data_IF_282595733238
#
_entry.id   IF_282595733238
#
_cell.length_a   1.000
_cell.length_b   1.000
_cell.length_c   1.000
_cell.angle_alpha   90.00
_cell.angle_beta   90.00
_cell.angle_gamma   90.00
#
_symmetry.space_group_name_H-M   'P 1'
#
loop_
_entity.id
_entity.type
_entity.pdbx_description
1 polymer ?
#
# COMPACT_ATOMS: atom_id res chain seq x y z
N UNK A 1 -4.36 11.09 -9.87
CA UNK A 1 -3.37 10.56 -8.62
C UNK A 1 -2.23 11.36 -8.88
N UNK A 2 -1.30 12.31 -7.93
CA UNK A 2 -0.02 12.96 -8.62
C UNK A 2 1.02 12.25 -7.90
N UNK A 3 2.21 12.03 -8.03
CA UNK A 3 3.41 11.23 -7.20
C UNK A 3 4.62 12.22 -7.78
N UNK A 4 5.30 12.29 -6.76
CA UNK A 4 6.57 12.46 -6.97
C UNK A 4 7.73 11.67 -6.61
N UNK A 5 8.52 11.91 -7.90
CA UNK A 5 10.24 11.17 -7.96
C UNK A 5 11.54 12.12 -7.88
N UNK A 6 11.81 12.04 -6.69
CA UNK A 6 12.90 12.56 -6.79
C UNK A 6 14.08 11.81 -6.97
N UNK A 7 14.92 12.42 -7.97
CA UNK A 7 16.00 11.29 -8.78
C UNK A 7 17.07 11.76 -8.38
N UNK A 8 18.41 10.88 -8.01
CA UNK A 8 20.05 11.28 -8.06
C UNK A 8 20.21 10.73 -9.76
N UNK A 9 21.15 10.64 -9.92
CA UNK A 9 22.14 10.28 -10.82
C UNK A 9 21.63 9.02 -12.05
N UNK A 10 21.13 9.19 -12.89
CA UNK A 10 20.58 7.58 -13.79
C UNK A 10 18.98 7.42 -13.77
N UNK A 11 18.26 8.52 -13.50
CA UNK A 11 16.95 9.09 -13.49
C UNK A 11 16.55 10.52 -14.82
N UNK A 12 17.25 11.19 -14.37
CA UNK A 12 17.64 12.23 -15.11
C UNK A 12 17.12 12.49 -16.64
N UNK A 13 17.08 10.98 -17.29
CA UNK A 13 17.13 10.84 -18.46
C UNK A 13 16.15 10.10 -18.93
N UNK A 14 15.23 9.72 -17.92
CA UNK A 14 14.31 8.11 -18.07
C UNK A 14 13.35 8.44 -18.78
N UNK A 15 12.77 7.71 -20.30
CA UNK A 15 11.96 7.73 -20.88
C UNK A 15 10.60 7.07 -20.57
N UNK A 16 10.40 6.73 -18.85
CA UNK A 16 9.51 6.42 -18.09
C UNK A 16 8.15 7.27 -18.43
N UNK A 17 7.85 8.67 -18.55
CA UNK A 17 6.40 9.28 -18.53
C UNK A 17 6.34 9.32 -20.34
N UNK A 18 5.22 9.37 -20.11
CA UNK A 18 4.41 9.99 -21.57
C UNK A 18 4.00 11.64 -21.64
N UNK A 19 4.44 12.63 -22.30
CA UNK A 19 4.03 13.69 -22.93
C UNK A 19 4.72 14.47 -21.77
N UNK A 20 6.32 14.44 -21.89
CA UNK A 20 6.97 15.07 -20.83
C UNK A 20 7.23 16.99 -21.13
N UNK A 21 6.79 17.23 -20.13
CA UNK A 21 7.11 18.77 -19.89
C UNK A 21 7.71 19.43 -18.95
N UNK A 22 9.11 20.39 -19.14
CA UNK A 22 9.49 21.26 -17.95
C UNK A 22 8.94 22.01 -17.19
N UNK A 23 8.31 22.19 -16.04
CA UNK A 23 7.56 22.96 -15.30
C UNK A 23 8.19 23.80 -14.32
N UNK A 24 8.20 24.93 -14.28
CA UNK A 24 8.73 25.89 -13.35
C UNK A 24 7.92 26.13 -12.09
N UNK A 25 8.14 25.88 -10.68
CA UNK A 25 7.04 26.71 -9.87
C UNK A 25 7.62 27.62 -9.12
N UNK A 26 6.91 28.54 -8.63
CA UNK A 26 7.32 29.84 -7.84
C UNK A 26 7.20 29.14 -6.36
N UNK A 27 8.62 29.63 -5.86
CA UNK A 27 8.60 29.05 -4.20
C UNK A 27 9.37 30.28 -3.38
N UNK A 28 8.75 30.63 -1.81
CA UNK A 28 9.11 31.31 -1.24
C UNK A 28 10.54 31.11 -0.89
N UNK A 29 11.25 30.32 -0.99
CA UNK A 29 12.47 29.69 -0.96
C UNK A 29 13.66 29.62 -2.02
N UNK A 30 13.04 30.90 -2.65
CA UNK A 30 13.70 30.50 -4.21
C UNK A 30 13.67 29.43 -5.27
N UNK A 31 14.93 28.95 -6.15
CA UNK A 31 14.72 28.50 -7.04
C UNK A 31 14.71 26.66 -6.66
N UNK A 32 14.00 25.84 -7.20
CA UNK A 32 14.08 24.64 -7.35
C UNK A 32 14.83 23.68 -8.32
N UNK A 33 15.44 22.86 -8.03
CA UNK A 33 16.13 22.05 -8.80
C UNK A 33 14.89 21.48 -10.06
N UNK A 34 15.16 21.02 -11.30
CA UNK A 34 14.16 21.18 -12.47
C UNK A 34 13.66 19.71 -12.21
N UNK A 35 12.23 20.17 -12.47
CA UNK A 35 11.04 19.48 -12.34
C UNK A 35 10.83 18.84 -14.04
N UNK A 36 10.22 17.80 -13.96
CA UNK A 36 9.86 17.13 -15.40
C UNK A 36 8.35 16.68 -15.21
N UNK A 37 6.92 17.47 -15.54
CA UNK A 37 5.92 16.67 -15.28
C UNK A 37 5.73 15.55 -16.57
N UNK A 38 4.55 14.14 -16.34
CA UNK A 38 4.15 13.24 -17.46
C UNK A 38 3.22 12.73 -16.97
N UNK A 39 2.76 11.54 -18.01
CA UNK A 39 1.66 10.93 -17.12
C UNK A 39 2.41 9.33 -17.21
N UNK A 40 1.76 8.73 -16.07
CA UNK A 40 1.97 7.05 -16.36
C UNK A 40 0.75 6.53 -16.14
N UNK A 41 0.02 6.18 -16.62
CA UNK A 41 -1.67 5.53 -16.99
C UNK A 41 -2.13 6.89 -16.64
N UNK A 42 -3.16 6.67 -15.94
CA UNK A 42 -3.92 7.65 -15.16
C UNK A 42 -3.01 8.84 -14.30
N UNK A 43 -2.02 8.65 -14.07
CA UNK A 43 -1.36 9.66 -12.79
C UNK A 43 -0.27 10.18 -13.42
N UNK A 44 -0.58 11.25 -12.90
CA UNK A 44 0.32 12.79 -13.26
C UNK A 44 2.04 12.27 -11.93
N UNK A 45 3.23 12.71 -13.03
CA UNK A 45 3.95 12.07 -12.29
C UNK A 45 4.61 13.04 -12.44
N UNK A 46 5.70 13.87 -10.89
CA UNK A 46 6.63 14.85 -11.40
C UNK A 46 7.82 13.79 -11.08
N UNK A 47 9.04 14.34 -11.90
CA UNK A 47 10.67 13.76 -11.75
C UNK A 47 11.20 15.10 -11.39
N UNK A 48 11.51 14.88 -10.25
CA UNK A 48 12.48 16.08 -9.51
C UNK A 48 14.34 15.52 -10.02
N UNK A 49 15.02 16.40 -10.72
CA UNK A 49 16.23 15.81 -10.45
C UNK A 49 17.56 16.70 -9.63
N UNK A 50 17.28 16.27 -8.97
CA UNK A 50 17.97 16.71 -7.68
C UNK A 50 19.26 17.54 -7.69
N UNK A 51 19.85 17.33 -8.60
CA UNK A 51 21.34 17.45 -8.74
C UNK A 51 21.49 18.48 -9.86
N UNK A 52 20.14 18.97 -10.81
CA UNK A 52 20.36 19.01 -12.22
C UNK A 52 20.53 18.10 -13.05
N UNK A 53 20.04 18.40 -14.54
CA UNK A 53 20.12 17.06 -15.68
C UNK A 53 21.19 16.78 -16.13
N UNK A 54 22.71 17.54 -15.48
CA UNK A 54 23.85 16.96 -15.84
C UNK A 54 24.63 16.89 -14.30
N UNK A 55 24.03 16.83 -13.50
CA UNK A 55 24.69 16.43 -12.15
C UNK A 55 25.24 17.99 -11.71
N UNK A 56 25.38 18.87 -12.04
CA UNK A 56 25.97 20.06 -12.04
C UNK A 56 25.76 21.01 -10.55
N UNK A 57 25.06 20.43 -9.45
CA UNK A 57 24.33 21.39 -8.32
C UNK A 57 25.18 20.01 -7.30
N UNK A 58 25.80 20.53 -6.57
CA UNK A 58 26.36 19.94 -5.44
C UNK A 58 25.70 19.63 -4.40
N UNK A 59 25.72 18.38 -3.69
CA UNK A 59 24.96 18.01 -2.43
C UNK A 59 24.60 19.51 -1.61
N UNK A 60 25.50 19.93 -1.08
CA UNK A 60 25.75 21.37 -0.24
C UNK A 60 25.21 22.26 -1.27
N UNK A 61 24.69 22.46 -2.08
CA UNK A 61 23.80 23.63 -3.07
C UNK A 61 22.03 23.17 -3.29
N UNK A 62 21.88 22.05 -3.26
CA UNK A 62 20.19 21.81 -2.84
C UNK A 62 19.61 22.58 -2.14
N UNK A 63 18.45 23.05 -3.01
CA UNK A 63 17.56 23.98 -2.13
C UNK A 63 16.62 23.17 -1.95
N UNK A 64 17.11 22.19 -1.17
CA UNK A 64 15.28 21.12 -0.72
C UNK A 64 14.33 21.71 -0.24
N UNK A 65 14.40 22.94 0.37
CA UNK A 65 12.82 23.73 0.84
C UNK A 65 12.55 23.82 -0.25
N UNK A 66 13.19 24.47 -1.46
CA UNK A 66 12.17 24.71 -2.79
C UNK A 66 11.98 23.51 -3.36
N UNK A 67 12.17 22.40 -3.06
CA UNK A 67 12.34 21.30 -3.71
C UNK A 67 10.91 20.58 -3.37
N UNK A 68 10.64 20.46 -1.96
CA UNK A 68 9.70 19.61 -1.51
C UNK A 68 8.58 20.59 -1.18
N UNK A 69 9.01 22.00 -1.26
CA UNK A 69 7.70 23.07 -1.12
C UNK A 69 6.78 22.76 -2.87
N UNK A 70 7.31 22.45 -3.51
CA UNK A 70 7.19 22.74 -5.24
C UNK A 70 6.45 21.71 -5.34
N UNK A 71 7.10 20.51 -4.96
CA UNK A 71 6.14 18.85 -4.88
C UNK A 71 4.64 19.10 -4.43
N UNK A 72 4.66 19.56 -2.90
CA UNK A 72 3.88 19.87 -2.23
C UNK A 72 2.51 20.80 -3.05
N UNK A 73 3.38 21.86 -3.29
CA UNK A 73 2.31 23.05 -4.52
C UNK A 73 1.87 22.30 -5.53
N UNK A 74 2.36 21.55 -6.08
CA UNK A 74 2.02 20.65 -7.27
C UNK A 74 0.92 19.48 -6.75
N UNK A 75 0.77 19.55 -5.63
CA UNK A 75 -0.62 18.68 -4.88
C UNK A 75 0.21 17.02 -4.89
N UNK A 76 1.49 16.90 -4.70
CA UNK A 76 2.22 15.29 -4.35
C UNK A 76 1.71 14.67 -3.14
N UNK A 77 0.86 13.66 -2.85
CA UNK A 77 0.79 12.93 -1.70
C UNK A 77 1.91 12.08 -1.59
N UNK A 78 2.32 11.46 -2.33
CA UNK A 78 3.22 10.47 -2.83
C UNK A 78 4.62 11.21 -3.09
N UNK A 79 5.75 10.56 -2.55
CA UNK A 79 7.35 10.95 -2.74
C UNK A 79 8.15 9.94 -2.88
N UNK A 80 8.46 9.48 -3.72
CA UNK A 80 9.42 8.61 -3.97
C UNK A 80 10.95 8.87 -4.25
N UNK A 81 11.86 8.68 -3.20
CA UNK A 81 13.17 9.38 -3.58
C UNK A 81 14.35 7.90 -3.88
N UNK A 82 14.95 8.17 -4.64
CA UNK A 82 16.28 7.78 -5.19
C UNK A 82 17.59 7.99 -4.37
N UNK A 83 18.34 7.22 -3.86
CA UNK A 83 19.75 7.93 -3.44
C UNK A 83 20.56 6.80 -3.65
N UNK A 84 21.76 7.04 -4.15
CA UNK A 84 23.17 6.29 -4.29
C UNK A 84 23.71 6.33 -2.49
N UNK A 85 24.42 5.00 -2.27
CA UNK A 85 25.06 5.15 -0.36
C UNK A 85 25.86 3.81 -0.61
N UNK A 86 26.86 4.31 -0.09
CA UNK A 86 28.29 3.50 0.78
C UNK A 86 27.43 2.72 1.80
N UNK A 87 27.94 1.28 1.55
CA UNK A 87 27.64 0.25 2.49
C UNK A 87 28.53 0.37 3.72
N UNK A 88 28.10 0.35 4.99
CA UNK A 88 28.55 0.32 6.29
C UNK A 88 28.70 -0.91 6.40
N UNK A 89 27.88 -2.09 5.60
CA UNK A 89 27.75 -3.38 6.76
C UNK A 89 28.61 -4.34 5.32
N UNK A 90 29.12 -5.78 5.93
CA UNK A 90 29.39 -6.44 4.56
C UNK A 90 27.97 -7.52 4.04
N UNK A 91 26.79 -7.52 4.72
CA UNK A 91 25.69 -8.09 4.56
C UNK A 91 24.90 -7.03 3.10
N UNK A 92 25.24 -6.13 2.87
CA UNK A 92 24.68 -5.05 1.83
C UNK A 92 25.61 -4.82 1.08
N UNK A 93 25.42 -5.39 0.18
CA UNK A 93 26.63 -5.59 -0.79
C UNK A 93 26.33 -4.48 -2.27
N UNK A 94 27.23 -4.08 -2.82
CA UNK A 94 27.02 -2.92 -3.92
C UNK A 94 26.11 -3.80 -5.03
N UNK A 95 25.17 -3.30 -5.87
CA UNK A 95 23.79 -3.91 -6.14
C UNK A 95 22.36 -4.04 -5.45
N UNK A 96 22.67 -4.10 -3.80
CA UNK A 96 21.67 -4.14 -3.40
C UNK A 96 20.96 -2.84 -3.14
N UNK A 97 19.33 -3.11 -2.86
CA UNK A 97 18.89 -2.05 -2.61
C UNK A 97 18.51 -2.32 -0.68
N UNK A 98 18.47 -1.07 -0.23
CA UNK A 98 17.76 -1.23 0.75
C UNK A 98 17.15 -0.09 1.58
N UNK A 99 15.69 -0.69 1.36
CA UNK A 99 14.75 0.45 1.97
C UNK A 99 14.40 0.65 3.25
N UNK A 100 15.01 1.77 3.63
CA UNK A 100 15.68 2.34 4.75
C UNK A 100 13.96 2.81 5.66
N UNK A 101 14.21 2.92 6.90
CA UNK A 101 13.13 3.03 8.16
C UNK A 101 13.83 4.09 8.67
N UNK A 102 14.80 4.19 9.00
CA UNK A 102 15.41 5.57 10.07
C UNK A 102 16.31 6.16 9.03
N UNK A 103 17.10 7.68 10.07
CA UNK A 103 18.07 8.25 9.33
C UNK A 103 18.91 9.19 10.46
N UNK A 104 20.18 9.26 10.18
CA UNK A 104 20.94 9.91 11.04
C UNK A 104 21.43 10.98 10.16
N UNK A 105 21.15 12.25 11.14
CA UNK A 105 21.82 13.80 10.15
C UNK A 105 22.91 14.17 10.76
N UNK A 106 24.12 14.17 9.97
CA UNK A 106 25.21 14.39 10.10
C UNK A 106 25.95 15.68 9.01
N UNK A 107 24.67 16.65 8.50
CA UNK A 107 24.54 17.82 7.89
C UNK A 107 25.32 18.78 8.63
N UNK A 108 25.51 19.84 8.80
CA UNK A 108 25.91 20.93 8.78
C UNK A 108 25.80 22.66 8.82
N UNK A 109 25.10 22.79 7.61
CA UNK A 109 25.33 23.92 6.80
C UNK A 109 23.80 23.87 5.81
N UNK A 110 22.96 23.08 5.63
CA UNK A 110 21.51 22.62 5.05
C UNK A 110 20.61 23.19 5.96
N UNK A 111 19.63 24.15 5.42
CA UNK A 111 18.16 24.67 5.84
C UNK A 111 17.68 22.95 6.27
N UNK A 112 17.60 23.05 7.44
CA UNK A 112 16.40 21.49 7.62
C UNK A 112 15.09 21.86 8.00
N UNK A 113 14.49 22.90 8.16
CA UNK A 113 13.45 23.07 8.83
C UNK A 113 12.60 24.41 7.73
N UNK A 114 11.30 24.09 7.27
CA UNK A 114 10.36 25.21 7.06
C UNK A 114 9.90 26.51 7.76
N UNK A 115 10.00 26.26 9.65
CA UNK A 115 10.09 26.72 10.63
C UNK A 115 11.10 28.17 10.40
N UNK A 116 11.33 28.68 10.32
CA UNK A 116 12.25 30.04 10.87
C UNK A 116 12.02 30.74 12.15
N UNK A 117 10.51 31.13 12.55
CA UNK A 117 10.03 31.48 13.61
C UNK A 117 8.89 30.78 14.11
N UNK A 118 8.47 31.17 15.25
CA UNK A 118 7.23 30.46 15.68
C UNK A 118 5.79 31.15 16.04
N UNK A 119 6.01 32.36 15.37
CA UNK A 119 4.81 33.22 14.77
C UNK A 119 3.45 32.94 15.15
N UNK A 120 3.33 32.26 14.12
CA UNK A 120 2.26 31.37 14.15
C UNK A 120 1.67 30.14 14.67
N UNK A 121 3.08 30.04 16.24
CA UNK A 121 2.50 28.89 16.64
C UNK A 121 3.80 27.94 16.45
N UNK A 122 3.69 27.30 17.26
CA UNK A 122 4.92 26.49 17.80
C UNK A 122 4.25 24.84 17.13
N UNK A 123 5.64 24.48 16.65
CA UNK A 123 5.64 22.99 15.83
C UNK A 123 6.85 22.54 15.49
N UNK A 124 6.88 21.00 16.52
CA UNK A 124 7.50 20.33 16.59
C UNK A 124 6.88 19.23 16.03
N UNK A 125 7.72 18.82 14.24
CA UNK A 125 7.71 17.91 13.40
C UNK A 125 8.25 16.33 14.73
N UNK A 126 7.14 15.32 14.92
CA UNK A 126 7.74 14.46 15.37
C UNK A 126 8.68 13.52 14.06
N UNK A 127 9.66 12.92 14.27
CA UNK A 127 10.10 12.19 13.13
C UNK A 127 11.01 10.42 13.97
N UNK A 128 10.05 10.32 14.89
CA UNK A 128 10.23 9.20 15.40
C UNK A 128 9.79 7.67 14.18
N UNK A 129 8.77 8.25 13.39
CA UNK A 129 9.07 7.18 12.04
C UNK A 129 8.97 8.33 10.72
N UNK A 130 10.19 8.47 10.57
CA UNK A 130 10.93 9.58 9.43
C UNK A 130 10.26 9.19 8.01
N UNK A 131 10.02 7.71 7.75
CA UNK A 131 9.38 7.41 6.21
C UNK A 131 8.33 6.89 6.51
N UNK A 132 7.14 7.03 5.70
CA UNK A 132 5.89 6.29 5.18
C UNK A 132 5.59 4.65 5.12
N UNK A 133 5.78 3.97 6.23
CA UNK A 133 5.49 2.81 6.72
C UNK A 133 4.94 2.49 5.09
N UNK A 134 3.74 2.89 4.72
CA UNK A 134 2.81 2.31 3.80
C UNK A 134 3.69 2.37 2.23
N UNK A 135 4.34 3.31 2.51
CA UNK A 135 5.04 3.73 0.73
C UNK A 135 6.55 2.60 0.99
N UNK A 136 6.76 2.26 2.22
CA UNK A 136 7.99 1.15 2.25
C UNK A 136 7.75 -0.10 2.17
N UNK A 137 6.40 -0.44 2.37
CA UNK A 137 5.73 -1.79 2.09
C UNK A 137 5.59 -2.47 1.16
N UNK A 138 4.76 -1.16 0.65
CA UNK A 138 4.54 -1.31 -1.16
C UNK A 138 6.01 -1.38 -1.83
N UNK A 139 7.08 -0.45 -1.25
CA UNK A 139 8.55 -0.86 -2.30
C UNK A 139 9.12 -2.47 -1.45
N UNK A 140 9.40 -2.70 -0.70
CA UNK A 140 9.50 -4.34 -0.12
C UNK A 140 8.98 -5.39 -0.57
N UNK A 141 7.49 -5.18 -0.78
CA UNK A 141 6.36 -6.20 -1.83
C UNK A 141 7.20 -5.66 -3.12
N UNK A 142 7.10 -4.56 -4.14
CA UNK A 142 7.54 -5.05 -5.61
C UNK A 142 9.32 -5.31 -5.78
N UNK A 143 10.25 -5.15 -4.68
CA UNK A 143 11.14 -5.68 -4.54
C UNK A 143 11.26 -7.53 -4.25
N UNK A 144 10.61 -7.55 -3.55
CA UNK A 144 10.17 -9.22 -3.42
C UNK A 144 9.58 -9.74 -4.69
N UNK A 145 8.54 -9.40 -5.44
CA UNK A 145 7.75 -9.62 -6.71
C UNK A 145 8.87 -9.72 -7.70
N UNK A 146 9.76 -8.39 -7.67
CA UNK A 146 10.62 -8.62 -9.01
C UNK A 146 12.14 -9.38 -8.72
N UNK A 147 12.35 -9.64 -7.83
CA UNK A 147 13.14 -10.60 -7.43
C UNK A 147 14.60 -9.85 -6.96
N UNK A 148 14.45 -9.15 -6.49
CA UNK A 148 15.69 -7.98 -6.19
C UNK A 148 15.96 -8.04 -4.69
N UNK A 149 17.24 -8.46 -4.78
CA UNK A 149 17.87 -8.70 -3.99
C UNK A 149 17.85 -7.04 -2.53
N UNK A 150 17.34 -7.04 -1.18
CA UNK A 150 16.62 -6.09 -0.72
C UNK A 150 16.87 -6.12 0.82
N UNK A 151 17.33 -5.37 1.66
CA UNK A 151 16.86 -5.17 2.95
C UNK A 151 15.82 -3.79 3.77
N UNK A 152 14.99 -4.66 4.06
CA UNK A 152 13.68 -4.45 4.45
C UNK A 152 13.81 -2.78 5.43
N UNK A 153 15.12 -2.83 6.68
CA UNK A 153 15.28 -1.63 7.61
C UNK A 153 16.53 -1.87 7.66
N UNK A 154 17.33 -0.75 7.91
CA UNK A 154 18.25 0.04 7.87
C UNK A 154 18.15 1.84 8.15
N UNK A 155 19.42 2.39 8.60
CA UNK A 155 19.25 3.21 8.89
C UNK A 155 20.16 3.69 8.10
N UNK A 156 20.03 5.03 7.56
CA UNK A 156 20.94 5.99 6.73
C UNK A 156 21.31 6.80 7.45
N UNK A 157 22.92 6.76 7.36
CA UNK A 157 23.51 8.38 7.50
C UNK A 157 23.88 9.57 6.62
N UNK A 158 23.55 10.40 6.82
CA UNK A 158 23.81 11.42 5.87
C UNK A 158 24.93 12.47 6.03
N UNK A 159 26.08 12.62 5.12
CA UNK A 159 26.93 13.50 5.49
C UNK A 159 26.82 14.81 4.90
N UNK A 160 27.59 15.82 4.97
CA UNK A 160 27.54 17.21 3.59
C UNK A 160 28.17 17.03 2.67
N UNK A 161 29.29 16.23 2.54
CA UNK A 161 29.63 16.35 1.08
C UNK A 161 30.61 17.99 0.73
N UNK A 162 30.46 17.50 -0.51
CA UNK A 162 30.82 17.12 -1.67
C UNK A 162 31.75 15.42 -1.21
N UNK A 163 32.47 15.75 -0.60
CA UNK A 163 33.77 14.53 -0.20
C UNK A 163 33.42 13.61 0.27
N UNK A 164 33.75 12.51 0.44
CA UNK A 164 33.41 11.10 0.77
C UNK A 164 33.98 11.40 1.98
N UNK A 165 33.73 10.28 2.93
CA UNK A 165 34.07 9.52 4.14
C UNK A 165 35.50 9.53 4.45
N UNK A 166 36.15 10.23 5.43
CA UNK A 166 37.69 9.61 5.74
C UNK A 166 36.96 8.13 6.32
N UNK A 167 38.72 7.49 6.19
CA UNK A 167 38.70 5.97 6.84
C UNK A 167 38.02 5.92 8.14
N UNK A 168 38.15 7.08 9.30
CA UNK A 168 37.96 7.10 10.25
C UNK A 168 36.40 7.73 10.75
N UNK A 169 35.78 8.59 10.08
CA UNK A 169 34.90 8.81 9.76
C UNK A 169 33.73 7.33 9.51
N UNK A 170 34.44 6.28 8.52
CA UNK A 170 33.51 5.29 7.93
C UNK A 170 33.22 4.32 9.15
N UNK A 171 34.63 4.16 10.06
CA UNK A 171 34.38 3.15 11.31
C UNK A 171 33.59 3.63 11.75
N UNK A 172 33.72 5.04 12.19
CA UNK A 172 32.67 5.68 13.47
C UNK A 172 31.18 5.40 12.65
N UNK A 173 31.00 5.43 11.81
CA UNK A 173 29.33 5.68 11.08
C UNK A 173 28.89 3.77 10.92
N UNK A 174 29.75 3.13 10.93
CA UNK A 174 29.68 1.95 11.12
C UNK A 174 29.03 1.27 12.11
N UNK A 175 29.03 2.16 13.48
CA UNK A 175 28.63 1.77 14.92
C UNK A 175 27.07 2.25 15.30
N UNK A 176 26.71 3.38 14.10
CA UNK A 176 24.87 3.40 14.29
C UNK A 176 24.61 3.36 13.29
N UNK A 177 25.37 3.33 11.98
CA UNK A 177 24.67 3.70 10.56
C UNK A 177 24.72 1.68 9.65
N UNK A 178 23.72 1.55 8.89
CA UNK A 178 23.83 0.79 8.02
C UNK A 178 24.49 1.26 6.39
N UNK A 179 24.28 2.39 5.99
CA UNK A 179 24.66 3.16 4.66
C UNK A 179 25.28 4.39 5.21
N UNK A 180 25.78 5.48 3.99
CA UNK A 180 26.15 6.44 4.28
C UNK A 180 25.75 6.76 2.83
N UNK A 181 24.96 8.34 3.08
CA UNK A 181 24.77 9.32 1.69
C UNK A 181 25.15 10.77 1.79
N UNK A 182 24.96 11.83 1.23
CA UNK A 182 24.55 13.18 1.11
C UNK A 182 23.62 13.60 0.59
N UNK A 183 21.96 12.83 0.58
CA UNK A 183 21.16 13.57 0.42
C UNK A 183 19.74 13.23 1.00
N UNK A 184 19.88 12.04 2.05
CA UNK A 184 18.21 11.97 2.44
C UNK A 184 18.05 12.77 3.66
N UNK A 185 19.21 13.60 4.08
CA UNK A 185 18.92 14.85 5.12
C UNK A 185 19.23 16.15 4.43
N UNK A 186 18.53 17.07 4.56
CA UNK A 186 17.22 17.20 5.10
C UNK A 186 15.88 16.88 4.25
N UNK A 187 16.18 16.45 2.98
CA UNK A 187 15.03 15.87 2.49
C UNK A 187 13.71 15.13 3.01
N UNK A 188 14.26 14.11 3.92
CA UNK A 188 13.41 13.28 4.97
C UNK A 188 12.58 14.23 5.78
N UNK A 189 13.14 15.10 6.24
CA UNK A 189 12.84 16.02 7.24
C UNK A 189 11.69 16.93 7.17
N UNK A 190 12.16 17.37 5.80
CA UNK A 190 11.33 18.52 5.16
C UNK A 190 9.63 17.69 4.52
N UNK A 191 9.94 16.79 3.80
CA UNK A 191 9.01 15.93 3.25
C UNK A 191 8.02 15.74 4.55
N UNK A 192 8.45 15.19 5.70
CA UNK A 192 7.75 15.04 7.09
C UNK A 192 7.05 16.63 7.11
N UNK A 193 7.51 17.44 7.36
CA UNK A 193 7.18 18.90 7.70
C UNK A 193 5.90 19.32 6.26
N UNK A 194 6.15 18.89 5.56
CA UNK A 194 5.06 19.34 4.39
C UNK A 194 3.87 17.80 4.41
N UNK A 195 4.39 17.13 5.42
CA UNK A 195 3.01 16.22 5.45
C UNK A 195 2.60 15.64 4.37
N UNK A 196 4.06 15.24 3.34
CA UNK A 196 4.62 13.98 1.91
C UNK A 196 4.13 13.00 2.77
N UNK A 197 4.01 12.08 2.17
CA UNK A 197 3.88 10.14 2.57
C UNK A 197 4.99 10.15 1.83
N UNK A 198 6.39 9.98 2.22
CA UNK A 198 8.08 9.98 1.52
C UNK A 198 8.57 8.54 1.98
N UNK A 199 8.96 8.28 0.93
CA UNK A 199 10.29 6.80 0.92
C UNK A 199 11.42 7.14 0.60
N UNK A 200 12.72 6.33 0.52
CA UNK A 200 13.72 6.54 -0.38
C UNK A 200 14.28 5.00 -0.51
N UNK A 201 14.58 4.77 -1.43
CA UNK A 201 15.37 3.98 -2.16
C UNK A 201 16.64 3.62 -2.30
N UNK A 202 17.18 3.32 -1.40
CA UNK A 202 19.35 3.46 -1.55
C UNK A 202 19.64 2.58 -1.74
N UNK A 203 20.43 2.82 -3.24
CA UNK A 203 21.18 1.94 -3.55
C UNK A 203 22.54 1.52 -3.61
N UNK A 204 23.01 0.83 -3.05
CA UNK A 204 23.71 0.45 -2.28
C UNK A 204 25.11 0.23 -3.92
N UNK A 205 26.05 1.66 -3.72
CA UNK A 205 27.17 0.97 -5.00
C UNK A 205 28.75 1.10 -4.80
N UNK A 206 29.39 0.78 -3.31
CA UNK A 206 30.50 0.60 -2.61
C UNK A 206 30.13 0.37 -1.74
N UNK A 207 31.41 0.39 -0.51
CA UNK A 207 31.94 0.14 0.76
C UNK A 207 32.20 1.18 1.39
N UNK A 208 31.55 2.13 0.83
CA UNK A 208 32.84 3.47 1.27
C UNK A 208 34.19 3.60 1.78
N UNK A 209 34.67 3.88 2.94
CA UNK A 209 36.31 3.25 2.77
C UNK A 209 36.71 2.62 3.94
N UNK A 210 36.07 1.85 4.33
CA UNK A 210 36.32 0.70 5.48
C UNK A 210 36.94 -0.08 5.12
N UNK A 211 36.23 -0.92 4.25
CA UNK A 211 36.51 -2.08 3.29
C UNK A 211 37.59 -2.21 3.21
N UNK A 212 38.88 -2.58 3.62
CA UNK A 212 40.36 -2.34 3.49
C UNK A 212 40.66 -3.21 1.79
N UNK A 213 39.96 -4.42 1.93
CA UNK A 213 40.13 -5.26 0.46
C UNK A 213 39.40 -4.76 -0.77
N UNK A 214 38.60 -3.67 -0.63
CA UNK A 214 37.81 -2.83 -1.73
C UNK A 214 38.57 -1.68 -2.17
N UNK A 215 38.67 -1.62 -3.29
CA UNK A 215 39.19 0.37 -4.17
C UNK A 215 38.64 1.15 -2.69
N UNK A 216 39.14 2.07 -2.58
CA UNK A 216 38.28 3.30 -1.92
C UNK A 216 37.38 3.82 -2.70
N UNK A 217 36.26 4.35 -2.30
CA UNK A 217 35.04 5.02 -3.16
C UNK A 217 35.47 6.17 -4.12
N UNK A 218 35.62 5.80 -5.20
CA UNK A 218 35.45 7.19 -6.32
C UNK A 218 34.24 7.68 -6.76
N UNK A 219 33.85 8.87 -7.28
CA UNK A 219 32.88 9.04 -8.30
C UNK A 219 32.57 7.97 -9.45
N UNK A 220 33.74 7.42 -10.07
CA UNK A 220 33.73 6.31 -11.15
C UNK A 220 33.14 5.13 -11.15
N UNK A 221 33.51 4.76 -9.68
CA UNK A 221 32.91 3.32 -8.89
C UNK A 221 31.77 3.98 -8.85
N UNK A 222 30.74 4.52 -8.33
CA UNK A 222 29.45 5.11 -7.75
C UNK A 222 28.61 5.39 -9.65
N UNK A 223 29.04 5.81 -10.19
CA UNK A 223 28.60 6.29 -11.58
C UNK A 223 28.83 4.79 -12.17
N UNK A 224 29.19 3.81 -12.23
CA UNK A 224 29.13 2.57 -12.79
C UNK A 224 28.32 2.12 -12.38
N UNK A 225 28.03 1.71 -11.20
CA UNK A 225 26.68 0.96 -10.38
C UNK A 225 25.59 1.93 -10.67
N UNK A 226 25.31 2.79 -10.71
CA UNK A 226 24.39 3.34 -10.60
C UNK A 226 23.43 2.96 -12.29
N UNK A 227 24.70 3.05 -13.11
CA UNK A 227 23.96 3.12 -14.44
C UNK A 227 23.77 1.53 -14.73
N UNK A 228 24.46 0.88 -13.61
CA UNK A 228 23.78 -0.82 -13.69
C UNK A 228 22.63 -0.92 -13.37
N UNK A 229 22.41 -0.36 -12.24
CA UNK A 229 21.34 -0.22 -11.37
C UNK A 229 20.21 0.14 -11.94
N UNK A 230 20.44 1.18 -12.81
CA UNK A 230 19.18 2.05 -13.48
C UNK A 230 17.96 1.65 -14.12
N UNK A 231 18.17 0.28 -14.81
CA UNK A 231 16.96 -0.36 -15.63
C UNK A 231 16.24 -1.32 -14.16
N UNK A 232 16.64 -1.21 -13.08
CA UNK A 232 16.22 -1.87 -11.64
C UNK A 232 15.59 -1.12 -11.04
N UNK A 233 15.87 0.30 -10.76
CA UNK A 233 15.19 1.62 -10.31
C UNK A 233 14.35 1.78 -10.91
N UNK A 234 14.09 1.79 -12.21
CA UNK A 234 12.84 1.96 -12.81
C UNK A 234 12.06 1.49 -13.09
N UNK A 235 12.28 -0.29 -13.03
CA UNK A 235 11.28 -1.63 -12.88
C UNK A 235 10.59 -1.14 -11.09
N UNK A 236 11.49 -1.16 -10.31
CA UNK A 236 10.99 -0.80 -8.77
C UNK A 236 10.25 0.44 -8.89
N UNK A 237 10.20 1.39 -9.40
CA UNK A 237 9.77 2.46 -9.19
C UNK A 237 7.91 2.08 -10.15
N UNK A 238 8.20 2.00 -11.27
CA UNK A 238 6.57 1.29 -11.93
C UNK A 238 6.32 0.58 -11.36
N UNK A 239 6.80 -0.91 -10.85
CA UNK A 239 5.55 -1.56 -10.02
C UNK A 239 5.09 -1.04 -8.50
N UNK A 240 6.20 -0.27 -7.83
CA UNK A 240 5.63 0.67 -7.09
C UNK A 240 4.85 1.78 -7.07
N UNK A 241 4.75 2.37 -7.95
CA UNK A 241 3.60 3.48 -8.95
C UNK A 241 2.28 2.35 -9.08
N UNK A 242 2.40 0.97 -9.42
CA UNK A 242 1.14 0.28 -10.10
C UNK A 242 0.67 -0.45 -8.55
N UNK A 243 1.19 -0.41 -7.42
CA UNK A 243 0.75 -0.94 -6.38
C UNK A 243 -0.22 0.13 -5.41
N UNK A 244 0.64 1.27 -5.44
CA UNK A 244 0.37 3.11 -4.67
C UNK A 244 -1.17 2.99 -5.82
N UNK A 245 -1.63 3.27 -6.87
CA UNK A 245 -2.59 3.31 -7.52
C UNK A 245 -3.26 2.33 -7.28
N UNK A 246 -2.97 1.29 -7.46
CA UNK A 246 -4.30 0.04 -7.29
C UNK A 246 -4.65 0.33 -5.87
N UNK A 247 -4.42 0.38 -4.93
CA UNK A 247 -4.58 0.35 -3.23
C UNK A 247 -5.36 2.18 -3.49
N UNK A 248 -5.12 2.42 -3.85
CA UNK A 248 -5.72 4.08 -3.57
C UNK A 248 -7.60 3.88 -4.67
N UNK A 249 -7.08 2.80 -5.97
CA UNK A 249 -8.39 3.22 -6.57
C UNK A 249 -9.45 2.43 -5.62
N UNK A 250 -9.15 1.04 -5.65
CA UNK A 250 -9.67 0.47 -3.81
C UNK A 250 -10.50 0.70 -3.06
N UNK A 251 -9.60 1.84 -2.62
CA UNK A 251 -10.06 2.64 -0.86
C UNK A 251 -11.04 3.67 -2.08
N UNK A 252 -10.77 5.05 -2.85
CA UNK A 252 -11.97 5.36 -3.42
C UNK A 252 -13.45 4.12 -3.85
N UNK A 253 -12.71 3.35 -4.55
CA UNK A 253 -14.00 2.34 -4.96
C UNK A 253 -14.99 1.38 -3.04
N UNK A 254 -14.21 1.34 -2.71
CA UNK A 254 -14.85 1.42 -1.20
C UNK A 254 -15.48 2.55 -0.81
N UNK A 255 -15.20 3.53 -0.65
CA UNK A 255 -15.81 4.57 -0.73
C UNK A 255 -17.11 5.17 -0.88
N UNK A 256 -17.27 4.70 -1.88
CA UNK A 256 -18.10 4.93 -3.29
C UNK A 256 -18.94 3.67 -2.84
N UNK A 257 -19.01 2.30 -2.80
CA UNK A 257 -19.70 1.29 -2.49
C UNK A 257 -20.29 1.63 -1.24
N UNK A 258 -19.77 2.27 -0.44
CA UNK A 258 -20.42 2.50 0.95
C UNK A 258 -21.48 3.69 1.26
N UNK A 259 -21.40 4.99 0.23
CA UNK A 259 -22.15 6.11 -0.11
C UNK A 259 -23.25 5.22 -1.05
N UNK A 260 -23.42 4.23 -1.31
CA UNK A 260 -24.21 3.69 -2.35
C UNK A 260 -25.18 3.10 -1.00
N UNK A 261 -25.29 2.45 0.16
CA UNK A 261 -25.79 1.73 0.58
C UNK A 261 -26.44 2.60 1.78
N UNK A 262 -27.84 2.42 1.79
CA UNK A 262 -28.17 3.61 2.48
C UNK A 262 -28.78 3.02 4.39
N UNK A 263 -28.46 3.75 4.64
CA UNK A 263 -28.93 3.67 6.15
C UNK A 263 -30.98 3.88 6.47
N UNK A 264 -31.38 2.79 6.86
CA UNK A 264 -32.46 3.56 7.36
C UNK A 264 -32.82 3.05 8.97
N UNK A 265 -33.16 4.57 9.48
CA UNK A 265 -32.91 4.71 10.79
C UNK A 265 -34.44 3.77 11.95
N UNK A 266 -34.30 3.30 12.58
CA UNK A 266 -35.34 2.50 13.36
C UNK A 266 -35.98 1.51 12.88
N UNK A 267 -35.39 0.74 12.00
CA UNK A 267 -35.94 -0.45 11.25
C UNK A 267 -35.16 -1.77 11.83
N UNK A 268 -36.19 -2.57 11.91
CA UNK A 268 -37.10 -2.86 12.12
C UNK A 268 -37.70 -2.46 13.58
N UNK A 269 -36.68 -2.12 14.54
CA UNK A 269 -36.97 -1.69 15.51
C UNK A 269 -36.43 -0.14 16.17
N UNK A 270 -36.98 0.24 17.18
CA UNK A 270 -36.43 1.49 16.94
C UNK A 270 -34.72 1.27 18.02
N UNK A 271 -33.84 2.27 17.28
CA UNK A 271 -32.71 1.74 17.82
C UNK A 271 -31.98 1.04 16.67
N UNK A 272 -32.37 0.57 16.10
CA UNK A 272 -31.65 -0.20 14.91
C UNK A 272 -31.42 0.59 13.91
N UNK A 273 -30.01 1.05 13.28
CA UNK A 273 -29.56 1.63 12.23
C UNK A 273 -29.74 -0.01 10.66
N UNK A 274 -30.37 0.15 10.24
CA UNK A 274 -30.63 -0.82 8.91
C UNK A 274 -29.87 -0.75 8.00
N UNK A 275 -29.11 -1.26 7.69
CA UNK A 275 -27.86 -0.67 6.11
C UNK A 275 -28.79 -1.74 5.05
N UNK A 276 -29.16 -1.26 4.31
CA UNK A 276 -30.05 -1.32 2.92
C UNK A 276 -28.93 -1.46 1.81
N UNK A 277 -28.74 -2.64 1.42
CA UNK A 277 -27.88 -2.55 0.08
C UNK A 277 -28.92 -2.62 -0.82
N UNK A 278 -29.83 -2.52 -0.87
CA UNK A 278 -31.16 -2.46 -2.48
C UNK A 278 -30.44 -1.22 -3.24
N UNK A 279 -30.19 -0.20 -3.04
CA UNK A 279 -29.36 1.20 -3.19
C UNK A 279 -28.46 0.75 -4.13
N UNK A 280 -27.45 0.00 -3.50
CA UNK A 280 -25.55 -0.11 -4.06
C UNK A 280 -26.74 -0.79 -5.45
N UNK A 281 -27.62 -2.59 -5.18
CA UNK A 281 -27.62 -3.47 -5.94
C UNK A 281 -28.27 -2.74 -7.13
N UNK A 282 -29.59 -1.60 -7.11
CA UNK A 282 -29.78 -0.69 -8.10
C UNK A 282 -28.83 -0.15 -8.50
N UNK A 283 -27.32 0.29 -8.02
CA UNK A 283 -26.48 1.10 -9.21
C UNK A 283 -25.66 0.24 -10.02
N UNK A 284 -25.50 0.17 -11.20
CA UNK A 284 -24.85 -0.41 -12.15
C UNK A 284 -23.38 -0.29 -12.01
N UNK A 285 -23.06 0.71 -11.62
CA UNK A 285 -21.23 0.76 -11.27
C UNK A 285 -21.06 0.64 -9.87
N UNK A 286 -21.64 0.47 -8.80
CA UNK A 286 -21.62 0.28 -7.03
C UNK A 286 -21.44 -1.27 -7.41
N UNK A 287 -22.45 -1.80 -8.53
CA UNK A 287 -22.11 -3.69 -8.42
C UNK A 287 -21.29 -4.07 -9.01
N UNK A 288 -20.97 -3.20 -10.12
CA UNK A 288 -19.38 -3.37 -10.76
C UNK A 288 -18.03 -3.35 -10.15
N UNK A 289 -18.06 -2.10 -9.16
CA UNK A 289 -16.93 -2.37 -8.92
C UNK A 289 -17.21 -3.17 -7.44
N UNK A 290 -17.94 -3.35 -7.05
CA UNK A 290 -18.23 -4.75 -5.74
C UNK A 290 -17.66 -6.42 -6.45
N UNK A 291 -18.21 -6.61 -7.74
CA UNK A 291 -17.97 -7.69 -8.22
C UNK A 291 -16.34 -7.62 -8.45
N UNK A 292 -15.90 -6.74 -9.40
CA UNK A 292 -14.60 -6.51 -9.58
C UNK A 292 -13.22 -6.78 -8.53
N UNK A 293 -14.01 -6.13 -7.24
CA UNK A 293 -13.14 -6.61 -5.79
C UNK A 293 -12.98 -7.63 -5.69
N UNK A 294 -14.13 -8.36 -5.86
CA UNK A 294 -14.43 -9.74 -5.27
C UNK A 294 -14.11 -10.11 -6.28
N UNK A 295 -13.90 -10.20 -7.13
CA UNK A 295 -13.23 -11.27 -8.52
C UNK A 295 -11.24 -10.93 -8.33
N UNK A 296 -11.22 -9.58 -8.28
CA UNK A 296 -9.43 -10.13 -8.25
C UNK A 296 -9.04 -10.22 -7.06
N UNK A 297 -10.10 -10.27 -6.01
CA UNK A 297 -9.35 -10.80 -4.81
C UNK A 297 -9.23 -12.67 -5.25
N UNK A 298 -10.47 -13.23 -5.76
CA UNK A 298 -10.35 -14.58 -5.74
C UNK A 298 -9.91 -15.39 -7.04
N UNK A 299 -9.78 -14.56 -8.18
CA UNK A 299 -8.87 -15.23 -9.56
C UNK A 299 -8.10 -16.49 -9.62
N UNK A 300 -7.30 -16.48 -8.66
CA UNK A 300 -5.56 -16.63 -8.70
C UNK A 300 -6.04 -17.80 -7.23
N UNK A 301 -7.60 -18.32 -6.53
CA UNK A 301 -7.39 -18.97 -5.57
C UNK A 301 -7.89 -19.96 -5.72
N UNK A 302 -8.09 -20.70 -7.00
CA UNK A 302 -8.84 -21.93 -6.87
C UNK A 302 -10.23 -22.52 -5.99
N UNK A 303 -11.07 -21.28 -6.46
CA UNK A 303 -12.37 -21.93 -5.59
C UNK A 303 -13.38 -22.52 -6.68
N UNK A 304 -13.67 -23.98 -5.61
CA UNK A 304 -14.31 -24.73 -6.90
C UNK A 304 -16.35 -24.42 -6.62
N UNK A 305 -16.50 -23.79 -5.17
CA UNK A 305 -17.64 -23.41 -4.81
C UNK A 305 -17.82 -22.09 -4.26
N UNK A 306 -19.11 -21.23 -4.71
CA UNK A 306 -19.27 -20.50 -3.45
C UNK A 306 -20.78 -20.52 -2.92
N UNK A 307 -21.03 -20.47 -2.32
CA UNK A 307 -22.03 -20.55 -1.41
C UNK A 307 -22.85 -19.36 -0.91
N UNK A 308 -23.77 -19.29 -1.46
CA UNK A 308 -24.86 -18.26 -1.20
C UNK A 308 -25.36 -18.12 0.54
N UNK A 309 -25.53 -17.07 1.39
CA UNK A 309 -26.84 -17.18 1.96
C UNK A 309 -27.89 -16.50 1.81
N UNK A 310 -29.53 -16.99 1.80
CA UNK A 310 -30.42 -16.40 1.24
C UNK A 310 -30.71 -15.21 2.17
N UNK A 311 -30.84 -13.87 1.65
CA UNK A 311 -31.65 -13.92 0.24
C UNK A 311 -30.63 -12.69 -0.60
N UNK A 312 -29.72 -11.65 0.47
CA UNK A 312 -28.79 -10.60 -1.04
C UNK A 312 -27.67 -11.36 -1.03
N UNK A 313 -26.91 -12.30 0.09
CA UNK A 313 -25.73 -13.10 -0.63
C UNK A 313 -26.23 -13.56 -1.69
N UNK A 314 -27.35 -14.40 -2.46
CA UNK A 314 -27.17 -15.35 -3.66
C UNK A 314 -27.00 -14.15 -4.84
N UNK A 315 -27.16 -13.02 -4.77
CA UNK A 315 -27.19 -11.81 -5.84
C UNK A 315 -25.57 -11.66 -6.15
N UNK A 316 -25.03 -11.59 -5.49
CA UNK A 316 -23.51 -11.35 -4.95
C UNK A 316 -22.66 -12.71 -5.29
N UNK A 317 -22.74 -13.63 -4.91
CA UNK A 317 -22.32 -15.24 -4.75
C UNK A 317 -22.61 -15.63 -6.56
N UNK A 318 -23.86 -15.17 -6.71
CA UNK A 318 -23.84 -15.89 -8.23
C UNK A 318 -23.36 -15.43 -9.25
N UNK A 319 -23.26 -13.92 -9.40
CA UNK A 319 -22.35 -13.17 -10.29
C UNK A 319 -21.25 -13.30 -10.03
N UNK A 320 -20.69 -13.59 -8.68
CA UNK A 320 -19.03 -14.22 -8.58
C UNK A 320 -18.80 -15.62 -8.81
N UNK A 321 -19.74 -16.54 -8.61
CA UNK A 321 -19.39 -18.17 -9.11
C UNK A 321 -19.11 -17.70 -10.77
N UNK A 322 -20.18 -17.42 -11.63
CA UNK A 322 -20.01 -17.18 -12.97
C UNK A 322 -18.69 -16.38 -13.51
N UNK A 323 -18.22 -15.18 -12.89
CA UNK A 323 -17.22 -14.65 -13.52
C UNK A 323 -15.79 -15.79 -12.72
N UNK A 324 -15.92 -16.50 -11.91
CA UNK A 324 -14.67 -17.15 -11.44
C UNK A 324 -14.60 -18.54 -11.89
N UNK A 325 -16.02 -18.65 -12.83
CA UNK A 325 -16.18 -20.22 -13.23
C UNK A 325 -16.10 -21.43 -12.32
N UNK A 326 -16.88 -20.85 -11.11
CA UNK A 326 -17.28 -22.05 -10.04
C UNK A 326 -18.52 -21.88 -9.99
N UNK A 327 -18.84 -23.18 -8.96
CA UNK A 327 -20.36 -23.54 -9.09
C UNK A 327 -21.12 -22.90 -7.81
N UNK A 328 -21.96 -22.06 -8.16
CA UNK A 328 -22.90 -21.23 -7.06
C UNK A 328 -23.85 -22.72 -6.64
N UNK A 329 -24.28 -22.15 -4.88
CA UNK A 329 -24.90 -23.44 -4.30
C UNK A 329 -25.74 -22.03 -3.12
N UNK A 330 -26.84 -22.29 -3.05
CA UNK A 330 -27.94 -21.72 -1.94
C UNK A 330 -27.58 -22.19 -0.77
N UNK A 331 -27.73 -21.50 0.57
CA UNK A 331 -27.97 -21.69 1.47
C UNK A 331 -29.10 -21.04 1.86
N UNK A 332 -30.15 -21.84 2.65
CA UNK A 332 -31.48 -21.09 2.60
C UNK A 332 -31.85 -21.72 4.15
N UNK A 333 -33.02 -20.60 4.53
CA UNK A 333 -34.06 -21.47 5.75
C UNK A 333 -34.43 -22.27 5.42
N UNK A 334 -35.11 -23.46 6.38
CA UNK A 334 -35.42 -24.27 6.75
C UNK A 334 -36.47 -24.34 5.68
N UNK A 335 -36.94 -25.38 4.87
CA UNK A 335 -38.03 -25.73 4.11
C UNK A 335 -38.08 -25.11 2.78
N UNK A 336 -37.16 -24.19 2.18
CA UNK A 336 -37.31 -23.65 0.92
C UNK A 336 -36.46 -24.64 0.37
N UNK A 337 -35.80 -25.46 0.38
CA UNK A 337 -34.95 -26.47 -0.65
C UNK A 337 -35.86 -27.56 -0.80
N UNK A 338 -35.99 -28.04 -1.96
CA UNK A 338 -37.13 -28.85 -2.80
C UNK A 338 -36.69 -30.38 -2.32
N UNK A 339 -35.24 -31.18 -2.46
CA UNK A 339 -34.58 -32.17 -2.17
C UNK A 339 -34.34 -32.46 -1.32
N UNK A 340 -33.43 -33.59 -0.77
CA UNK A 340 -32.71 -33.75 0.52
C UNK A 340 -31.40 -32.66 1.14
N UNK A 341 -32.28 -32.77 1.72
CA UNK A 341 -30.88 -31.10 2.54
C UNK A 341 -30.18 -31.61 3.87
N UNK A 342 -29.39 -31.57 4.63
CA UNK A 342 -28.88 -31.19 5.49
C UNK A 342 -29.02 -29.77 6.31
N UNK A 343 -29.79 -29.73 7.84
CA UNK A 343 -29.51 -28.36 8.47
C UNK A 343 -28.84 -28.62 9.54
N UNK A 344 -28.63 -26.99 10.04
CA UNK A 344 -28.30 -26.48 11.02
C UNK A 344 -28.44 -25.74 11.91
N UNK A 345 -28.96 -25.55 12.90
CA UNK A 345 -29.72 -24.56 13.75
C UNK A 345 -28.62 -23.79 14.90
N UNK A 346 -29.33 -22.70 14.92
CA UNK A 346 -28.35 -21.20 15.50
C UNK A 346 -29.10 -20.54 16.09
N UNK A 347 -28.49 -19.71 17.40
CA UNK A 347 -29.50 -18.64 18.49
C UNK A 347 -29.72 -17.72 17.64
N UNK A 348 -30.23 -17.15 17.77
CA UNK A 348 -31.16 -15.26 16.94
C UNK A 348 -30.86 -14.97 18.85
N UNK A 349 -30.46 -13.52 18.54
CA UNK A 349 -30.62 -12.34 19.98
C UNK A 349 -32.42 -12.86 20.16
N UNK A 350 -33.14 -13.32 19.73
CA UNK A 350 -34.87 -13.67 19.91
C UNK A 350 -35.01 -14.75 19.51
N UNK A 351 -34.88 -16.21 20.20
CA UNK A 351 -35.11 -17.35 20.02
C UNK A 351 -33.63 -18.17 18.61
N UNK A 352 -34.45 -19.29 17.77
CA UNK A 352 -33.45 -19.95 17.37
C UNK A 352 -34.02 -19.57 15.64
N UNK A 353 -33.08 -19.62 14.67
CA UNK A 353 -33.21 -19.81 13.30
C UNK A 353 -32.67 -21.28 12.70
N UNK A 354 -32.76 -21.35 11.35
CA UNK A 354 -32.10 -22.97 10.45
C UNK A 354 -31.92 -22.59 9.29
N UNK A 355 -30.93 -22.90 8.92
CA UNK A 355 -30.05 -23.15 7.95
C UNK A 355 -30.06 -24.43 6.98
N UNK A 356 -30.09 -24.33 6.20
CA UNK A 356 -30.36 -25.72 4.82
C UNK A 356 -29.13 -25.72 4.07
N UNK A 357 -28.66 -27.06 3.40
CA UNK A 357 -27.91 -26.96 2.21
C UNK A 357 -28.03 -28.22 1.87
N UNK A 358 -28.39 -28.78 0.57
CA UNK A 358 -29.00 -29.65 -0.52
C UNK A 358 -27.39 -30.98 0.22
N UNK A 359 -27.66 -32.23 0.01
CA UNK A 359 -26.74 -33.02 0.53
C UNK A 359 -25.20 -33.25 -0.46
N UNK A 360 -26.10 -33.14 -1.98
CA UNK A 360 -25.66 -32.99 -2.85
C UNK A 360 -24.78 -32.26 -3.39
N UNK A 361 -24.85 -30.71 -2.58
CA UNK A 361 -24.36 -29.47 -3.27
C UNK A 361 -22.87 -29.24 -3.32
N UNK A 362 -21.92 -30.16 -2.58
CA UNK A 362 -20.22 -30.00 -2.38
C UNK A 362 -20.23 -31.13 -2.27
N UNK A 363 -18.90 -31.43 -3.19
CA UNK A 363 -18.66 -32.41 -2.85
C UNK A 363 -16.96 -32.63 -1.73
N UNK A 364 -16.78 -33.84 -1.44
CA UNK A 364 -15.74 -33.64 -0.33
C UNK A 364 -14.09 -33.40 -0.56
N UNK A 365 -13.79 -32.30 -0.09
CA UNK A 365 -12.45 -31.60 -0.19
C UNK A 365 -12.29 -30.06 -1.60
N UNK A 366 -13.91 -30.27 -1.81
CA UNK A 366 -13.83 -29.03 -2.91
C UNK A 366 -13.76 -27.55 -1.57
N UNK A 367 -12.70 -26.67 -2.48
CA UNK A 367 -12.33 -25.32 -1.49
C UNK A 367 -13.52 -24.37 -2.24
N UNK A 368 -14.33 -23.85 -1.13
CA UNK A 368 -15.55 -23.08 -0.82
C UNK A 368 -15.25 -21.80 -0.57
N UNK A 369 -16.16 -20.74 -1.51
CA UNK A 369 -15.89 -19.36 -0.61
C UNK A 369 -17.63 -18.82 -0.43
N UNK A 370 -17.48 -18.15 1.23
CA UNK A 370 -19.10 -18.52 1.88
C UNK A 370 -19.17 -17.08 1.71
N UNK A 371 -20.20 -16.54 1.06
CA UNK A 371 -20.54 -15.15 1.17
C UNK A 371 -22.24 -14.99 1.32
N UNK A 372 -22.02 -13.63 2.16
CA UNK A 372 -23.43 -13.17 2.75
C UNK A 372 -23.05 -11.79 2.51
N UNK A 373 -24.15 -11.18 2.19
CA UNK A 373 -24.13 -8.97 1.81
C UNK A 373 -24.07 -8.70 3.14
N UNK A 374 -23.65 -9.15 4.71
CA UNK A 374 -23.80 -8.49 5.66
C UNK A 374 -23.52 -9.71 6.89
N UNK A 375 -22.28 -9.15 7.84
CA UNK A 375 -22.32 -10.19 8.97
C UNK A 375 -22.80 -8.91 10.25
N UNK A 376 -23.75 -9.34 10.76
CA UNK A 376 -23.52 -9.02 12.52
C UNK A 376 -23.40 -9.60 13.46
N UNK A 377 -24.46 -10.36 13.99
CA UNK A 377 -23.71 -11.18 15.30
C UNK A 377 -23.28 -12.49 14.68
N UNK A 378 -23.14 -12.86 13.74
CA UNK A 378 -22.19 -14.39 13.24
C UNK A 378 -22.98 -15.15 13.09
N UNK A 379 -23.98 -15.57 13.47
CA UNK A 379 -25.05 -16.75 14.22
C UNK A 379 -25.07 -17.86 12.76
N UNK A 380 -25.59 -17.05 11.60
CA UNK A 380 -26.00 -17.61 9.85
C UNK A 380 -24.57 -18.17 9.41
N UNK A 381 -24.15 -17.25 9.46
CA UNK A 381 -22.41 -17.38 9.12
C UNK A 381 -21.33 -18.75 9.46
N UNK A 382 -22.09 -18.88 10.94
CA UNK A 382 -21.07 -19.85 11.65
C UNK A 382 -21.97 -21.47 11.53
N UNK A 383 -23.66 -21.32 11.32
CA UNK A 383 -23.56 -22.77 10.96
C UNK A 383 -24.14 -22.87 9.70
N UNK A 384 -23.49 -21.44 8.67
CA UNK A 384 -23.35 -22.30 7.29
C UNK A 384 -21.84 -22.71 6.89
N UNK A 385 -21.09 -22.02 7.81
CA UNK A 385 -19.65 -23.19 7.66
C UNK A 385 -19.92 -24.02 7.89
N UNK A 386 -20.51 -24.53 9.43
CA UNK A 386 -20.55 -26.26 9.81
C UNK A 386 -21.79 -26.95 8.95
N UNK A 387 -22.28 -26.01 7.86
CA UNK A 387 -23.49 -27.15 6.98
C UNK A 387 -21.99 -27.85 6.02
N UNK A 388 -21.20 -26.75 5.03
CA UNK A 388 -19.96 -27.21 4.26
C UNK A 388 -19.33 -28.00 4.53
N UNK A 389 -18.66 -28.10 6.23
CA UNK A 389 -17.88 -28.66 7.00
C UNK A 389 -18.86 -30.30 6.87
N UNK A 390 -20.01 -30.35 7.05
CA UNK A 390 -20.81 -31.46 7.59
C UNK A 390 -20.59 -32.21 5.97
N UNK A 391 -20.54 -31.69 5.15
CA UNK A 391 -20.17 -32.31 3.60
C UNK A 391 -18.88 -32.34 2.82
N UNK A 392 -17.90 -32.13 4.17
CA UNK A 392 -16.39 -31.88 3.85
C UNK A 392 -15.93 -31.19 2.59
N UNK A 393 -16.71 -29.73 2.44
CA UNK A 393 -16.12 -28.77 1.77
C UNK A 393 -15.00 -27.98 3.04
N UNK A 394 -14.33 -27.39 1.89
CA UNK A 394 -12.64 -26.65 2.82
C UNK A 394 -13.29 -24.84 2.45
N UNK A 395 -13.54 -24.48 3.49
CA UNK A 395 -13.69 -22.90 3.35
C UNK A 395 -12.73 -22.75 3.08
N UNK A 396 -12.32 -21.92 2.16
CA UNK A 396 -11.48 -20.92 1.72
C UNK A 396 -11.37 -19.67 2.45
N UNK A 397 -12.84 -19.03 2.60
CA UNK A 397 -12.36 -17.77 3.18
C UNK A 397 -14.19 -17.59 3.71
N UNK A 398 -14.67 -16.40 4.03
CA UNK A 398 -16.02 -16.33 4.47
C UNK A 398 -16.49 -15.07 4.19
N UNK A 399 -16.69 -14.32 3.31
CA UNK A 399 -16.63 -13.02 2.39
C UNK A 399 -18.61 -12.30 2.98
N UNK A 400 -18.08 -11.07 3.26
CA UNK A 400 -19.57 -10.36 3.64
C UNK A 400 -19.08 -8.42 2.67
N UNK A 401 -20.13 -8.31 2.17
CA UNK A 401 -20.17 -6.74 1.70
C UNK A 401 -19.71 -5.71 3.29
N UNK A 402 -20.98 -6.16 3.99
CA UNK A 402 -20.66 -5.21 5.28
C UNK A 402 -20.59 -5.63 7.15
N UNK A 403 -19.55 -5.16 7.39
CA UNK A 403 -19.26 -5.59 8.51
C UNK A 403 -20.29 -4.39 9.49
N UNK A 404 -20.42 -4.86 10.66
CA UNK A 404 -21.23 -4.35 11.22
C UNK A 404 -20.16 -4.41 13.33
N UNK A 405 -19.26 -3.87 13.43
CA UNK A 405 -18.08 -4.42 14.02
C UNK A 405 -18.40 -4.19 15.67
N UNK A 406 -19.53 -3.51 16.06
CA UNK A 406 -20.01 -3.50 17.29
C UNK A 406 -20.63 -4.56 17.75
N UNK A 407 -21.42 -5.34 16.62
CA UNK A 407 -22.03 -6.35 17.01
C UNK A 407 -20.93 -7.74 16.63
N UNK A 408 -19.71 -7.71 16.88
CA UNK A 408 -18.26 -8.83 17.22
C UNK A 408 -18.77 -9.96 16.64
N UNK A 409 -19.61 -9.99 15.51
CA UNK A 409 -19.85 -10.98 14.69
C UNK A 409 -18.85 -12.11 13.59
N UNK A 410 -17.84 -11.00 13.83
CA UNK A 410 -16.56 -11.64 13.11
C UNK A 410 -15.73 -12.62 13.99
N UNK A 411 -16.04 -12.00 15.40
CA UNK A 411 -15.17 -12.78 16.48
C UNK A 411 -15.93 -14.41 16.67
N UNK A 412 -17.07 -14.90 16.19
CA UNK A 412 -17.92 -16.17 15.97
C UNK A 412 -17.07 -17.03 15.29
N UNK A 413 -16.48 -16.28 14.10
CA UNK A 413 -16.05 -17.18 12.81
C UNK A 413 -14.19 -16.56 13.33
N UNK A 414 -13.75 -17.30 14.26
CA UNK A 414 -12.08 -17.19 14.91
C UNK A 414 -11.44 -18.04 14.22
N UNK A 415 -12.48 -19.13 13.31
CA UNK A 415 -11.68 -20.47 13.47
C UNK A 415 -11.26 -20.28 11.40
N UNK A 416 -12.15 -19.07 11.54
CA UNK A 416 -12.32 -19.23 9.74
C UNK A 416 -11.22 -17.84 9.18
N UNK A 417 -10.90 -17.82 8.19
CA UNK A 417 -10.52 -16.22 7.12
C UNK A 417 -11.81 -15.59 7.00
N UNK A 418 -11.64 -14.42 7.42
CA UNK A 418 -13.14 -13.40 7.25
C UNK A 418 -12.70 -12.38 6.14
N UNK A 419 -12.99 -11.84 5.42
CA UNK A 419 -13.04 -10.50 4.68
C UNK A 419 -14.51 -9.81 4.69
N UNK A 420 -13.62 -8.65 4.40
CA UNK A 420 -15.47 -8.02 4.78
C UNK A 420 -14.85 -6.17 3.86
N UNK A 421 -15.89 -5.92 2.94
CA UNK A 421 -15.72 -4.48 1.93
C UNK A 421 -15.85 -3.21 2.80
N UNK A 422 -16.72 -3.41 3.82
CA UNK A 422 -16.83 -1.80 4.26
C UNK A 422 -17.30 -2.38 5.66
N UNK A 423 -16.80 -1.51 6.23
CA UNK A 423 -17.42 -1.41 8.06
C UNK A 423 -18.27 0.10 7.82
N UNK A 424 -19.61 -0.08 8.94
CA UNK A 424 -20.15 1.01 9.51
C UNK A 424 -20.08 0.71 11.03
N UNK A 425 -19.39 1.62 11.12
CA UNK A 425 -19.56 1.85 13.25
C UNK A 425 -21.27 2.28 13.08
N UNK A 426 -21.73 2.36 14.14
CA UNK A 426 -22.86 2.73 14.60
C UNK A 426 -22.30 4.16 14.94
N UNK A 427 -22.44 5.05 14.64
CA UNK A 427 -22.68 6.76 14.99
C UNK A 427 -24.81 7.12 14.91
#
# INVERSE_FOLDING_TARGET
MKIGIIGGSGLEKSDILLNQEEIEIETPYGKHSPIKKGNLNENEIFILSRHGYNHEITPTKINNRANIYALKKLGCEFVLATTAVGSLRNQIEPGDFLIANQFIDFTKHRNITFYEDFKEGINHTSLAEPFSEKLRDYLIESCTELNFKHHKIGTILTIEGPRFSTRAESFMFRNFAHVVNMSTSPEAILAKEAELEYAVIAMSTDYDCWKKTEEPVTWKIVKEQMEQNSEKVKKLLLKTIEKITNQNTIKADLEFIKSKIRTIPNFPKQGIQFRDITTLLKDPEGMKKVIEILYNRYKDKNIDVIAGIESRGFIIAAILAEKLNASFVPIRKKGKLPAETISETYDLEYGTDTVEIHKDAILPNQNVLLIDDLIATGGTALASCKLIEKLQGKIHEVSFLINLPELKGIQKLSNYKVFTLVDFNNE
#
